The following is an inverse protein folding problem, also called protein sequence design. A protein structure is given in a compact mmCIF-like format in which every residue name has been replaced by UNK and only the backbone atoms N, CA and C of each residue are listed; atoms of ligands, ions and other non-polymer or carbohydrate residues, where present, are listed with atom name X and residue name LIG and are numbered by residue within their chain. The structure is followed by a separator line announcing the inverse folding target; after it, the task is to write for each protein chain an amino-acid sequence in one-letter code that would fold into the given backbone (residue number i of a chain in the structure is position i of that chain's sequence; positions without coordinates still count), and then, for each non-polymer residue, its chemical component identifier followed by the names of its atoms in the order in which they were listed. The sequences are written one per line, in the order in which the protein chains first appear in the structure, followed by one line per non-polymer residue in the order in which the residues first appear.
data_IF_348691146755
#
_entry.id   IF_348691146755
#
_cell.length_a   1.000
_cell.length_b   1.000
_cell.length_c   1.000
_cell.angle_alpha   90.00
_cell.angle_beta   90.00
_cell.angle_gamma   90.00
#
_symmetry.space_group_name_H-M   'P 1'
#
loop_
_entity.id
_entity.type
_entity.pdbx_description
1 polymer ?
#
# COMPACT_ATOMS: atom_id res chain seq x y z
N UNK A 1 -20.36 -5.42 -1.06
CA UNK A 1 -19.55 -4.29 -0.61
C UNK A 1 -19.86 -3.15 -1.00
N UNK A 2 -19.65 -1.98 -0.74
CA UNK A 2 -19.62 -0.51 -1.46
C UNK A 2 -18.27 -0.74 -2.71
N UNK A 3 -18.71 -0.06 -4.04
CA UNK A 3 -17.89 -0.11 -4.91
C UNK A 3 -16.22 -0.01 -4.39
N UNK A 4 -15.14 -0.82 -4.31
CA UNK A 4 -13.92 -0.66 -3.80
C UNK A 4 -13.09 0.10 -4.77
N UNK A 5 -13.49 0.60 -6.47
CA UNK A 5 -12.99 1.56 -7.11
C UNK A 5 -13.53 3.12 -6.98
N UNK A 6 -14.96 3.53 -6.52
CA UNK A 6 -15.03 4.51 -5.91
C UNK A 6 -14.45 4.72 -4.46
N UNK A 7 -14.21 3.84 -3.63
CA UNK A 7 -13.20 4.24 -2.86
C UNK A 7 -12.22 4.51 -2.56
N UNK A 8 -11.66 3.83 -3.35
CA UNK A 8 -9.83 4.05 -4.06
C UNK A 8 -10.18 5.74 -4.51
N UNK A 9 -10.81 5.77 -5.46
CA UNK A 9 -11.25 7.22 -5.90
C UNK A 9 -11.39 8.43 -5.55
N UNK A 10 -11.69 8.38 -4.60
CA UNK A 10 -12.16 9.19 -3.06
C UNK A 10 -11.58 9.26 -2.29
N UNK A 11 -10.83 8.35 -1.36
CA UNK A 11 -9.94 8.48 -1.02
C UNK A 11 -8.47 8.39 -0.34
N UNK A 12 -8.21 7.87 -1.96
CA UNK A 12 -6.59 7.83 -2.26
C UNK A 12 -6.55 9.31 -3.31
N UNK A 13 -5.67 10.21 -3.54
CA UNK A 13 -5.52 11.13 -4.16
C UNK A 13 -4.49 10.73 -5.15
N UNK A 14 -4.80 9.81 -6.20
CA UNK A 14 -4.24 9.09 -7.37
C UNK A 14 -4.38 9.56 -8.38
N UNK A 15 -3.79 9.74 -9.38
CA UNK A 15 -4.15 10.14 -10.85
C UNK A 15 -3.65 9.30 -11.59
N UNK A 16 -2.36 8.30 -11.08
CA UNK A 16 -1.87 7.17 -11.89
C UNK A 16 -2.86 5.89 -11.55
N UNK A 17 -3.60 5.46 -12.90
CA UNK A 17 -4.59 4.49 -13.09
C UNK A 17 -3.30 2.41 -12.59
N UNK A 18 -2.83 2.63 -12.75
CA UNK A 18 -1.97 1.73 -12.26
C UNK A 18 -1.86 1.57 -10.58
N UNK A 19 -1.51 2.54 -10.35
CA UNK A 19 -1.14 3.00 -8.87
C UNK A 19 -2.73 2.46 -8.07
N UNK A 20 -3.54 2.78 -9.16
CA UNK A 20 -5.21 2.52 -8.62
C UNK A 20 -5.61 1.41 -8.62
N UNK A 21 -4.97 0.56 -9.79
CA UNK A 21 -5.26 -0.51 -9.69
C UNK A 21 -4.69 -1.82 -8.62
N UNK A 22 -3.65 -1.48 -8.30
CA UNK A 22 -2.99 -1.85 -7.51
C UNK A 22 -3.47 -1.97 -5.92
N UNK A 23 -3.92 -0.18 -5.55
CA UNK A 23 -5.06 -0.46 -4.64
C UNK A 23 -5.88 -0.78 -4.04
N UNK A 24 -6.78 -1.49 -5.63
CA UNK A 24 -7.77 -1.68 -5.37
C UNK A 24 -7.34 -3.63 -5.20
N UNK A 25 -6.76 -3.68 -5.75
CA UNK A 25 -6.19 -5.69 -5.32
C UNK A 25 -5.78 -5.93 -3.76
N UNK A 26 -5.04 -4.88 -3.79
CA UNK A 26 -4.66 -4.77 -1.93
C UNK A 26 -5.53 -4.58 -1.66
N UNK A 27 -6.67 -3.71 -1.57
CA UNK A 27 -8.01 -3.59 -0.52
C UNK A 27 -8.71 -4.69 -0.59
N UNK A 28 -9.00 -5.65 -1.82
CA UNK A 28 -9.93 -6.62 -2.44
C UNK A 28 -9.35 -7.60 -1.59
N UNK A 29 -8.10 -7.56 -1.54
CA UNK A 29 -6.69 -8.84 -0.92
C UNK A 29 -6.80 -8.86 0.40
N UNK A 30 -6.70 -8.14 1.32
CA UNK A 30 -6.31 -7.73 2.69
C UNK A 30 -7.86 -7.37 3.32
N UNK A 31 -8.39 -6.89 2.54
CA UNK A 31 -9.75 -6.42 3.21
C UNK A 31 -9.32 -5.52 4.04
N UNK A 32 -8.57 -4.67 4.07
CA UNK A 32 -8.22 -3.47 4.79
C UNK A 32 -7.88 -2.52 4.12
N UNK A 33 -7.86 -0.96 4.37
CA UNK A 33 -7.71 0.27 3.48
C UNK A 33 -6.05 -0.06 3.76
N UNK A 34 -4.92 0.81 3.03
CA UNK A 34 -3.57 1.08 2.87
C UNK A 34 -3.70 2.40 3.33
N UNK A 35 -2.88 2.16 4.13
CA UNK A 35 -2.15 3.75 4.95
C UNK A 35 -2.61 4.60 3.83
N UNK A 36 -3.29 5.94 4.89
CA UNK A 36 -3.60 7.36 3.80
C UNK A 36 -2.74 8.07 3.75
N UNK A 37 -1.70 8.04 4.99
CA UNK A 37 -0.78 9.22 5.54
C UNK A 37 0.68 8.34 5.17
N UNK A 38 0.91 7.73 4.32
CA UNK A 38 1.61 6.56 4.20
C UNK A 38 2.28 6.86 2.52
N UNK A 39 3.80 6.50 2.60
CA UNK A 39 4.36 6.14 1.27
C UNK A 39 3.41 5.33 -0.20
N UNK A 40 2.70 5.81 -0.56
CA UNK A 40 1.74 5.31 -1.95
C UNK A 40 2.68 5.09 -3.36
N UNK A 41 3.70 4.12 -3.13
CA UNK A 41 4.63 3.74 -3.89
C UNK A 41 4.48 2.09 -4.60
N UNK A 42 4.30 1.77 -6.02
CA UNK A 42 4.20 1.38 -6.65
C UNK A 42 4.70 0.10 -6.18
N UNK A 43 5.92 0.24 -5.79
CA UNK A 43 7.25 -1.16 -5.15
C UNK A 43 6.30 -1.91 -4.18
N UNK A 44 5.69 -0.73 -3.20
CA UNK A 44 5.83 -1.50 -1.91
C UNK A 44 4.44 -1.95 -2.27
N UNK A 45 3.33 -1.81 -2.52
CA UNK A 45 2.31 -2.09 -3.04
C UNK A 45 2.33 -3.32 -3.77
N UNK A 46 3.11 -3.57 -4.63
CA UNK A 46 3.37 -4.89 -5.61
C UNK A 46 3.99 -5.90 -4.35
N UNK A 47 5.23 -5.54 -3.25
CA UNK A 47 5.68 -6.21 -2.54
C UNK A 47 4.64 -7.11 -1.34
N UNK A 48 3.80 -6.02 -1.09
CA UNK A 48 2.71 -6.47 0.16
C UNK A 48 2.35 -7.75 -0.49
N UNK A 49 1.14 -7.47 -2.22
CA UNK A 49 0.61 -8.53 -2.84
C UNK A 49 1.38 -9.49 -2.99
N UNK A 50 2.45 -9.61 -3.14
CA UNK A 50 3.72 -10.82 -3.20
C UNK A 50 3.99 -11.69 -2.23
N UNK A 51 4.28 -10.95 -0.99
CA UNK A 51 4.64 -11.42 0.17
C UNK A 51 3.05 -12.26 0.81
N UNK A 52 2.15 -11.84 -0.14
CA UNK A 52 0.60 -11.73 0.97
C UNK A 52 0.23 -10.98 2.36
N UNK A 53 0.92 -10.17 2.47
CA UNK A 53 0.98 -9.35 3.77
C UNK A 53 0.31 -7.91 3.83
N UNK A 54 -0.24 -7.51 4.47
CA UNK A 54 -0.93 -6.46 4.41
C UNK A 54 0.43 -5.68 5.01
N UNK A 55 0.48 -4.04 5.08
CA UNK A 55 1.73 -3.39 5.32
C UNK A 55 1.95 -3.43 6.73
N UNK A 56 1.08 -3.56 7.59
CA UNK A 56 0.64 -3.35 8.70
C UNK A 56 1.05 -4.47 9.50
N UNK A 57 1.46 -6.33 8.24
CA UNK A 57 1.43 -7.40 8.76
C UNK A 57 3.05 -7.32 7.93
N UNK A 58 3.94 -6.58 7.68
CA UNK A 58 5.11 -6.74 7.42
C UNK A 58 5.81 -6.91 8.04
N UNK A 59 7.00 -7.46 7.89
CA UNK A 59 8.06 -7.44 9.08
C UNK A 59 8.66 -6.59 9.40
N UNK A 60 9.21 -6.44 10.95
CA UNK A 60 10.01 -4.90 11.28
C UNK A 60 11.17 -5.12 10.45
N UNK A 61 11.69 -6.30 9.94
CA UNK A 61 13.50 -5.80 9.19
C UNK A 61 13.04 -6.04 7.76
N UNK A 62 11.78 -6.14 7.52
CA UNK A 62 11.38 -5.80 5.68
C UNK A 62 12.27 -4.30 4.94
N UNK A 63 13.45 -5.02 4.29
CA UNK A 63 13.67 -4.13 3.54
C UNK A 63 13.01 -3.28 2.39
N UNK A 64 11.91 -3.89 1.96
CA UNK A 64 10.67 -3.03 0.99
C UNK A 64 10.21 -1.71 2.03
N UNK A 65 9.36 -2.25 3.33
CA UNK A 65 9.13 -1.44 4.02
C UNK A 65 10.06 -0.32 4.35
N UNK A 66 11.35 -0.98 4.93
CA UNK A 66 12.52 -0.07 5.32
C UNK A 66 12.70 0.86 4.69
N UNK A 67 13.03 0.87 3.67
CA UNK A 67 13.16 1.63 2.40
C UNK A 67 12.03 3.10 2.60
N UNK A 68 11.23 2.89 2.63
CA UNK A 68 10.12 4.06 2.80
C UNK A 68 9.40 4.74 4.24
N UNK A 69 9.60 3.72 5.06
CA UNK A 69 9.35 4.41 6.59
C UNK A 69 10.04 4.23 7.72
N UNK A 70 11.88 3.83 7.18
CA UNK A 70 12.92 4.05 8.03
C UNK A 70 14.21 4.80 6.80
N UNK A 71 13.73 5.95 6.10
CA UNK A 71 15.01 6.04 5.54
C UNK A 71 15.74 7.01 6.49
N UNK A 72 16.64 6.14 7.38
CA UNK A 72 17.91 6.83 8.04
C UNK A 72 17.59 7.92 9.12
N UNK A 73 17.25 7.18 9.84
CA UNK A 73 17.55 8.20 11.45
C UNK A 73 18.90 7.84 11.33
N UNK A 74 19.78 8.58 10.65
CA UNK A 74 21.25 9.19 10.93
C UNK A 74 20.80 9.84 12.11
N UNK A 75 21.41 9.01 13.21
CA UNK A 75 22.12 9.83 14.52
C UNK A 75 23.42 10.30 14.73
#
# INVERSE_FOLDING_TARGET
MKNIEEFVSSHYPVDDDKLKELLTEYITKFVVPYPTFGPLEEELLQHCLKVGKSIDDLPEDDEIYNKYYSPDISY
#
